data_IF_423638863282
#
_entry.id   IF_423638863282
#
_cell.length_a   1.000
_cell.length_b   1.000
_cell.length_c   1.000
_cell.angle_alpha   90.00
_cell.angle_beta   90.00
_cell.angle_gamma   90.00
#
_symmetry.space_group_name_H-M   'P 1'
#
loop_
_entity.id
_entity.type
_entity.pdbx_description
1 polymer ?
#
# COMPACT_ATOMS: atom_id res chain seq x y z
N UNK A 1 -4.79 8.07 -22.58
CA UNK A 1 -5.88 7.72 -21.69
C UNK A 1 -5.72 6.82 -21.19
N UNK A 2 -5.48 5.46 -21.33
CA UNK A 2 -5.88 4.32 -20.96
C UNK A 2 -4.86 4.01 -19.56
N UNK A 3 -3.73 4.47 -19.17
CA UNK A 3 -2.91 4.61 -18.20
C UNK A 3 -4.00 5.78 -16.95
N UNK A 4 -4.40 6.58 -17.34
CA UNK A 4 -4.68 7.65 -16.28
C UNK A 4 -6.00 7.10 -15.67
N UNK A 5 -6.82 6.29 -16.51
CA UNK A 5 -8.14 5.92 -15.91
C UNK A 5 -7.89 4.94 -15.56
N UNK A 6 -7.25 4.01 -16.01
CA UNK A 6 -6.39 3.06 -14.68
C UNK A 6 -5.61 3.30 -13.22
N UNK A 7 -4.90 4.67 -13.40
CA UNK A 7 -4.53 5.12 -12.34
C UNK A 7 -5.48 6.11 -11.49
N UNK A 8 -6.35 6.69 -11.63
CA UNK A 8 -7.82 7.10 -11.44
C UNK A 8 -7.97 5.47 -10.52
N UNK A 9 -8.91 5.06 -11.30
CA UNK A 9 -9.50 3.84 -10.65
C UNK A 9 -8.63 2.92 -9.42
N UNK A 10 -7.74 2.90 -9.79
CA UNK A 10 -6.85 1.97 -8.88
C UNK A 10 -6.31 2.44 -7.47
N UNK A 11 -6.21 4.68 -8.01
CA UNK A 11 -6.35 5.15 -6.83
C UNK A 11 -7.80 5.25 -5.66
N UNK A 12 -8.89 5.45 -6.21
CA UNK A 12 -10.26 5.37 -5.82
C UNK A 12 -10.54 4.21 -4.84
N UNK A 13 -9.87 3.07 -5.55
CA UNK A 13 -9.90 1.48 -4.96
C UNK A 13 -9.33 1.51 -3.78
N UNK A 14 -8.08 1.92 -3.69
CA UNK A 14 -7.23 2.28 -2.72
C UNK A 14 -8.01 3.19 -1.42
N UNK A 15 -8.28 4.48 -1.88
CA UNK A 15 -8.75 5.44 -0.91
C UNK A 15 -9.93 5.00 -0.51
N UNK A 16 -11.15 4.08 -0.91
CA UNK A 16 -12.29 3.44 -0.90
C UNK A 16 -11.80 2.31 0.62
N UNK A 17 -10.89 1.25 -0.05
CA UNK A 17 -10.35 0.23 0.79
C UNK A 17 -9.60 1.18 2.55
N UNK A 18 -8.83 1.85 2.39
CA UNK A 18 -8.40 2.45 3.25
C UNK A 18 -9.50 3.34 4.60
N UNK A 19 -10.71 4.00 3.39
CA UNK A 19 -11.42 4.46 4.37
C UNK A 19 -12.26 4.04 5.24
N UNK A 20 -12.67 2.28 4.62
CA UNK A 20 -13.51 1.21 5.24
C UNK A 20 -12.73 0.45 6.16
N UNK A 21 -11.32 0.47 6.51
CA UNK A 21 -10.60 -0.30 7.37
C UNK A 21 -10.33 1.32 8.52
N UNK A 22 -10.34 2.27 8.38
CA UNK A 22 -10.16 2.93 9.00
C UNK A 22 -11.64 3.71 9.63
N UNK A 23 -13.04 3.24 9.05
CA UNK A 23 -13.99 3.45 9.69
C UNK A 23 -14.37 2.16 10.59
N UNK A 24 -13.88 0.80 10.58
CA UNK A 24 -13.76 -0.20 10.87
C UNK A 24 -13.64 -0.39 11.85
N UNK A 25 -12.21 0.26 12.47
CA UNK A 25 -11.46 0.68 13.69
C UNK A 25 -11.82 2.05 14.10
N UNK A 26 -12.31 2.88 13.53
CA UNK A 26 -13.44 3.77 14.66
C UNK A 26 -14.05 3.15 15.32
N UNK A 27 -15.41 2.00 14.43
CA UNK A 27 -16.19 1.56 15.60
C UNK A 27 -15.58 0.49 16.56
N UNK A 28 -14.56 -0.01 16.42
CA UNK A 28 -13.96 -0.83 17.32
C UNK A 28 -13.67 0.10 18.72
N UNK A 29 -12.99 1.00 18.32
CA UNK A 29 -12.47 1.82 19.37
C UNK A 29 -12.55 2.96 20.16
N UNK A 30 -13.41 3.43 19.14
CA UNK A 30 -13.38 5.05 19.39
C UNK A 30 -14.69 5.41 20.91
N UNK A 31 -15.29 4.23 21.23
CA UNK A 31 -16.40 4.40 21.82
C UNK A 31 -15.78 4.10 23.73
N UNK A 32 -14.34 3.65 23.53
CA UNK A 32 -14.39 2.62 24.90
C UNK A 32 -12.38 3.47 24.81
N UNK A 33 -11.57 3.80 23.82
CA UNK A 33 -10.61 4.25 23.56
C UNK A 33 -10.15 5.21 23.13
N UNK A 34 -9.80 6.42 24.39
CA UNK A 34 -9.56 7.76 23.97
C UNK A 34 -8.42 7.82 22.84
N UNK A 35 -7.60 9.06 22.49
CA UNK A 35 -6.72 9.28 21.72
C UNK A 35 -5.74 9.35 22.66
N UNK A 36 -4.69 8.48 22.89
CA UNK A 36 -3.84 8.42 23.65
C UNK A 36 -3.95 8.15 25.35
N UNK A 37 -5.24 7.85 25.62
CA UNK A 37 -5.72 7.01 26.73
C UNK A 37 -6.27 5.73 26.30
N UNK A 38 -4.89 4.83 26.05
CA UNK A 38 -4.75 3.48 25.71
C UNK A 38 -4.79 2.31 27.41
N UNK A 39 -4.72 3.16 28.63
CA UNK A 39 -3.95 2.31 29.43
C UNK A 39 -5.99 2.19 30.41
N UNK A 40 -6.92 2.68 29.84
CA UNK A 40 -8.04 3.24 30.49
C UNK A 40 -8.80 1.61 30.63
N UNK A 41 -9.08 1.21 31.46
CA UNK A 41 -9.99 -0.29 31.92
C UNK A 41 -10.79 -0.88 31.03
N UNK A 42 -11.60 -0.31 29.91
CA UNK A 42 -11.89 -0.16 29.13
C UNK A 42 -11.87 -0.70 27.68
N UNK A 43 -10.83 0.36 27.19
CA UNK A 43 -9.77 0.22 26.07
C UNK A 43 -9.13 -0.91 26.26
N UNK A 44 -8.41 -1.30 27.53
CA UNK A 44 -7.59 -2.50 27.94
C UNK A 44 -8.63 -4.03 27.37
N UNK A 45 -9.58 -3.99 28.45
CA UNK A 45 -10.56 -5.20 27.49
C UNK A 45 -11.11 -5.05 25.87
N UNK A 46 -10.95 -4.09 25.49
CA UNK A 46 -11.17 -4.09 24.12
C UNK A 46 -10.34 -4.45 23.31
N UNK A 47 -8.81 -4.75 23.95
CA UNK A 47 -7.45 -4.44 23.29
C UNK A 47 -7.51 -6.46 22.89
N UNK A 48 -8.10 -7.13 23.75
CA UNK A 48 -8.55 -8.12 23.92
C UNK A 48 -8.62 -9.19 22.33
N UNK A 49 -7.99 -10.73 21.85
CA UNK A 49 -8.32 -10.74 20.31
C UNK A 49 -9.60 -10.99 20.42
N UNK A 50 -10.57 -11.24 21.03
CA UNK A 50 -11.91 -11.38 21.28
C UNK A 50 -12.53 -10.40 20.51
N UNK A 51 -12.02 -8.94 20.11
CA UNK A 51 -12.61 -8.09 19.62
C UNK A 51 -12.48 -7.56 17.83
N UNK A 52 -11.18 -9.05 17.81
CA UNK A 52 -10.12 -8.46 16.78
C UNK A 52 -11.67 -8.63 15.35
N UNK A 53 -11.03 -7.85 14.40
CA UNK A 53 -12.18 -7.55 13.06
C UNK A 53 -11.15 -8.89 11.91
N UNK A 54 -10.44 -9.20 12.39
CA UNK A 54 -9.22 -9.63 11.03
C UNK A 54 -8.52 -10.59 11.79
N UNK A 55 -9.40 -11.89 10.84
CA UNK A 55 -8.48 -13.18 11.59
C UNK A 55 -9.37 -13.47 13.11
N UNK A 56 -10.78 -13.38 13.00
CA UNK A 56 -11.64 -13.23 14.59
C UNK A 56 -11.07 -14.90 15.15
N UNK A 57 -10.82 -14.71 16.20
CA UNK A 57 -10.57 -16.08 16.57
C UNK A 57 -11.38 -16.45 17.88
N UNK A 58 -11.84 -17.65 18.17
CA UNK A 58 -12.76 -18.41 19.41
C UNK A 58 -12.78 -18.14 20.48
N UNK A 59 -12.77 -17.63 21.85
CA UNK A 59 -14.11 -16.55 21.80
C UNK A 59 -14.21 -15.45 20.97
N UNK A 60 -15.20 -14.97 20.54
CA UNK A 60 -15.25 -13.80 19.45
C UNK A 60 -16.66 -13.15 19.93
N UNK A 61 -16.52 -11.35 20.09
CA UNK A 61 -17.54 -10.67 20.19
C UNK A 61 -17.25 -9.56 18.97
N UNK A 62 -18.44 -9.29 18.35
CA UNK A 62 -17.93 -8.35 17.04
C UNK A 62 -18.76 -6.74 17.96
N UNK A 63 -18.04 -5.84 17.66
CA UNK A 63 -18.01 -4.79 17.69
C UNK A 63 -19.02 -3.47 16.41
N UNK A 64 -20.59 -4.22 16.73
CA UNK A 64 -21.37 -3.40 15.40
C UNK A 64 -20.94 -4.28 14.07
N UNK A 65 -20.65 -3.57 13.27
CA UNK A 65 -20.70 -3.62 11.62
C UNK A 65 -18.98 -3.43 11.56
N UNK A 66 -18.24 -3.35 12.04
CA UNK A 66 -16.74 -3.34 12.15
C UNK A 66 -16.10 -4.26 11.27
N UNK A 67 -16.67 -5.62 11.18
CA UNK A 67 -15.93 -6.45 10.71
C UNK A 67 -16.59 -6.84 9.45
N UNK A 68 -17.47 -6.34 9.15
CA UNK A 68 -17.94 -6.30 8.22
C UNK A 68 -17.65 -5.13 6.80
N UNK A 69 -17.14 -4.05 7.84
CA UNK A 69 -16.04 -3.32 6.85
C UNK A 69 -14.93 -3.23 6.73
N UNK A 70 -14.22 -4.05 7.75
CA UNK A 70 -12.53 -4.72 7.44
C UNK A 70 -12.61 -5.54 6.17
N UNK A 71 -13.74 -6.49 6.40
CA UNK A 71 -13.96 -7.32 5.25
C UNK A 71 -13.87 -6.59 4.07
N UNK A 72 -15.12 -5.73 3.43
CA UNK A 72 -15.23 -4.92 2.54
C UNK A 72 -13.96 -4.44 1.88
N UNK A 73 -12.90 -3.80 3.38
CA UNK A 73 -11.76 -3.07 2.66
C UNK A 73 -10.97 -4.01 2.23
N UNK A 74 -10.83 -5.12 2.84
CA UNK A 74 -9.98 -5.97 1.80
C UNK A 74 -10.31 -6.92 1.00
N UNK A 75 -11.22 -6.84 0.34
CA UNK A 75 -12.15 -7.03 -0.93
C UNK A 75 -11.92 -6.22 -1.97
N UNK A 76 -12.23 -4.81 -1.92
CA UNK A 76 -11.51 -3.83 -2.36
C UNK A 76 -9.67 -3.65 -2.35
N UNK A 77 -9.53 -3.90 -1.30
CA UNK A 77 -8.09 -4.08 -1.52
C UNK A 77 -7.52 -4.80 -2.22
N UNK A 78 -8.49 -5.93 -2.36
CA UNK A 78 -7.79 -7.13 -3.79
C UNK A 78 -8.05 -7.00 -4.96
N UNK A 79 -8.92 -6.14 -5.06
CA UNK A 79 -8.95 -5.06 -6.65
C UNK A 79 -8.39 -4.44 -7.24
N UNK A 80 -7.97 -3.88 -6.22
CA UNK A 80 -7.08 -2.70 -6.33
C UNK A 80 -5.31 -3.34 -6.41
N UNK A 81 -5.09 -4.24 -5.57
CA UNK A 81 -3.25 -5.13 -5.87
C UNK A 81 -3.44 -5.58 -6.81
N UNK A 82 -4.48 -6.28 -7.96
CA UNK A 82 -4.16 -6.55 -9.75
C UNK A 82 -4.20 -5.60 -10.60
N UNK A 83 -4.20 -4.00 -9.92
CA UNK A 83 -4.19 -3.03 -10.84
C UNK A 83 -3.20 -2.70 -10.43
N UNK A 84 -2.53 -2.66 -9.52
CA UNK A 84 -1.38 -1.63 -9.05
C UNK A 84 0.12 -1.81 -9.76
N UNK A 85 0.40 -3.34 -10.50
CA UNK A 85 1.58 -3.44 -10.91
C UNK A 85 1.66 -2.74 -12.40
N UNK A 86 0.49 -2.46 -13.27
CA UNK A 86 0.48 -1.35 -13.62
C UNK A 86 0.57 0.21 -13.71
N UNK A 87 -0.59 0.69 -12.40
CA UNK A 87 -0.29 1.78 -11.62
C UNK A 87 0.65 2.18 -11.44
N UNK A 88 1.45 1.17 -10.98
CA UNK A 88 2.64 2.07 -10.34
C UNK A 88 3.92 2.06 -11.80
N UNK A 89 3.91 1.10 -12.17
CA UNK A 89 5.12 0.63 -12.71
C UNK A 89 5.53 1.13 -14.49
N UNK A 90 3.78 1.16 -14.89
CA UNK A 90 3.04 1.74 -16.74
C UNK A 90 3.66 0.62 -17.37
N UNK A 91 3.76 -0.55 -16.70
CA UNK A 91 4.70 -2.09 -17.54
C UNK A 91 3.93 -3.11 -17.19
N UNK A 92 3.46 -4.43 -18.11
CA UNK A 92 2.95 -5.62 -17.95
C UNK A 92 3.90 -6.58 -16.65
N UNK A 93 3.36 -7.18 -15.69
CA UNK A 93 4.20 -7.61 -14.94
C UNK A 93 4.52 -8.91 -15.61
N UNK A 94 5.85 -9.40 -15.04
CA UNK A 94 6.32 -10.91 -16.08
C UNK A 94 5.48 -11.72 -15.29
N UNK A 95 5.73 -12.50 -15.60
CA UNK A 95 4.38 -14.09 -14.86
C UNK A 95 4.82 -14.65 -13.73
N UNK A 96 5.96 -13.79 -13.15
CA UNK A 96 6.01 -14.69 -11.73
C UNK A 96 5.67 -13.89 -10.84
N UNK A 97 5.57 -11.95 -11.25
CA UNK A 97 5.56 -11.54 -10.76
C UNK A 97 3.62 -11.50 -10.62
N UNK A 98 3.04 -11.87 -11.99
CA UNK A 98 1.53 -11.47 -12.06
C UNK A 98 1.27 -13.30 -10.99
N UNK A 99 1.69 -13.91 -10.91
CA UNK A 99 1.11 -15.03 -9.91
C UNK A 99 1.39 -14.62 -8.45
N UNK A 100 2.52 -13.65 -7.78
CA UNK A 100 2.66 -13.36 -6.89
C UNK A 100 1.55 -12.36 -6.23
N UNK A 101 1.12 -11.33 -7.82
CA UNK A 101 -0.05 -10.15 -6.91
C UNK A 101 -0.77 -11.50 -7.59
N UNK A 102 -1.30 -11.88 -8.26
CA UNK A 102 -3.03 -12.84 -8.00
C UNK A 102 -3.25 -13.91 -6.58
N UNK A 103 -1.65 -14.36 -6.10
CA UNK A 103 -1.45 -14.79 -4.77
C UNK A 103 -1.92 -13.78 -3.47
N UNK A 104 -1.52 -12.58 -3.53
CA UNK A 104 -1.45 -11.62 -2.91
C UNK A 104 -3.00 -10.75 -2.81
N UNK A 105 -3.31 -10.95 -4.03
CA UNK A 105 -4.73 -10.52 -4.05
C UNK A 105 -6.26 -11.73 -3.36
N UNK A 106 -5.63 -12.83 -3.98
CA UNK A 106 -5.93 -14.18 -3.38
C UNK A 106 -6.29 -13.82 -1.80
N UNK A 107 -5.40 -14.02 -1.17
CA UNK A 107 -4.91 -14.07 0.45
C UNK A 107 -5.47 -13.02 0.64
N UNK A 108 -5.86 -11.78 0.23
CA UNK A 108 -6.12 -10.59 0.57
C UNK A 108 -8.34 -11.06 1.15
N UNK A 109 -8.61 -11.42 -0.42
CA UNK A 109 -10.04 -11.34 -0.85
C UNK A 109 -10.36 -12.48 -0.11
N UNK A 110 -9.52 -14.07 0.47
CA UNK A 110 -10.13 -14.79 1.37
C UNK A 110 -10.42 -14.64 2.64
N UNK A 111 -9.26 -13.62 3.30
CA UNK A 111 -9.48 -12.70 4.34
C UNK A 111 -10.78 -11.75 4.63
N UNK A 112 -10.84 -11.01 3.39
CA UNK A 112 -11.83 -10.45 3.52
C UNK A 112 -13.51 -10.77 3.24
N UNK A 113 -12.95 -12.51 2.91
CA UNK A 113 -14.54 -12.69 3.01
C UNK A 113 -15.67 -13.31 4.15
N UNK A 114 -13.88 -14.17 4.86
CA UNK A 114 -13.65 -14.56 6.15
C UNK A 114 -13.84 -13.40 7.17
N UNK A 115 -13.88 -12.55 7.18
CA UNK A 115 -14.11 -11.20 7.92
C UNK A 115 -15.33 -10.90 7.96
N UNK A 116 -16.01 -10.25 6.63
CA UNK A 116 -17.52 -10.04 6.34
C UNK A 116 -18.55 -11.37 6.51
N UNK A 117 -18.04 -12.81 6.32
CA UNK A 117 -18.78 -13.53 6.39
C UNK A 117 -18.82 -13.81 8.34
N UNK A 118 -18.13 -13.79 8.66
CA UNK A 118 -17.81 -13.63 10.37
C UNK A 118 -19.24 -12.29 11.15
N UNK A 119 -18.88 -11.33 10.41
CA UNK A 119 -19.99 -9.93 11.04
C UNK A 119 -21.24 -10.40 10.26
N UNK A 120 -21.36 -10.90 9.63
CA UNK A 120 -23.02 -11.43 8.85
C UNK A 120 -23.90 -12.58 9.67
N UNK A 121 -22.59 -13.47 9.91
CA UNK A 121 -23.05 -14.60 10.48
C UNK A 121 -22.86 -14.62 12.00
N UNK A 122 -22.35 -13.59 12.61
CA UNK A 122 -22.40 -13.53 13.97
C UNK A 122 -21.33 -14.52 14.63
N UNK A 123 -20.93 -15.24 14.16
CA UNK A 123 -19.60 -16.58 14.30
C UNK A 123 -18.70 -16.41 13.82
N UNK A 124 -17.58 -17.17 14.62
CA UNK A 124 -16.28 -17.57 13.68
C UNK A 124 -16.44 -18.16 12.04
N UNK A 125 -15.97 -17.33 11.42
CA UNK A 125 -15.92 -18.30 10.16
C UNK A 125 -14.34 -18.31 9.92
N UNK A 126 -13.80 -20.16 9.73
CA UNK A 126 -12.58 -20.44 9.19
C UNK A 126 -12.13 -19.32 7.80
N UNK A 127 -11.18 -18.89 7.44
CA UNK A 127 -10.12 -18.93 6.22
C UNK A 127 -10.57 -19.98 4.86
N UNK A 128 -10.94 -19.59 4.08
CA UNK A 128 -11.05 -20.82 2.51
C UNK A 128 -9.51 -20.74 2.59
N UNK A 129 -9.10 -22.21 3.13
CA UNK A 129 -7.89 -22.53 3.17
C UNK A 129 -7.01 -22.36 4.20
N UNK A 130 -7.40 -21.99 5.54
CA UNK A 130 -7.04 -22.46 6.78
C UNK A 130 -6.17 -21.46 7.13
N UNK A 131 -4.77 -21.87 7.25
CA UNK A 131 -4.08 -21.08 7.79
C UNK A 131 -2.95 -20.83 6.71
N UNK A 132 -2.91 -21.63 5.72
CA UNK A 132 -2.29 -20.88 4.48
C UNK A 132 -2.48 -19.59 4.20
N UNK A 133 -3.85 -19.78 4.19
CA UNK A 133 -4.18 -18.19 3.89
C UNK A 133 -3.91 -17.09 4.35
N UNK A 134 -3.76 -17.26 5.69
CA UNK A 134 -3.20 -16.54 6.55
C UNK A 134 -1.82 -16.27 6.32
N UNK A 135 -1.46 -17.41 6.08
CA UNK A 135 0.57 -16.96 5.94
C UNK A 135 0.51 -16.12 4.42
N UNK A 136 -0.16 -16.68 3.58
CA UNK A 136 0.12 -15.80 2.21
C UNK A 136 -0.26 -14.73 2.56
N UNK A 137 -1.56 -14.41 3.04
CA UNK A 137 -1.99 -12.59 3.17
C UNK A 137 -1.00 -11.97 4.20
N UNK A 138 -0.26 -12.24 5.09
CA UNK A 138 0.35 -12.01 5.52
C UNK A 138 1.87 -11.83 5.17
N UNK A 139 2.76 -12.89 4.56
CA UNK A 139 4.24 -12.92 4.03
C UNK A 139 4.14 -12.58 2.50
N UNK A 140 3.31 -12.98 1.91
CA UNK A 140 3.23 -13.07 0.01
C UNK A 140 2.72 -11.12 0.19
N UNK A 141 1.82 -10.80 0.46
CA UNK A 141 1.30 -9.25 0.07
C UNK A 141 2.50 -8.21 0.32
N UNK A 142 3.23 -8.14 1.81
CA UNK A 142 4.57 -7.37 2.11
C UNK A 142 6.02 -7.25 0.74
N UNK A 143 5.36 -8.48 0.34
CA UNK A 143 6.96 -8.96 -0.47
C UNK A 143 6.59 -8.55 -1.79
N UNK A 144 5.24 -8.36 -2.17
CA UNK A 144 4.68 -8.33 -3.31
C UNK A 144 4.78 -6.74 -3.40
N UNK A 145 4.09 -5.86 -2.33
CA UNK A 145 4.32 -4.86 -1.96
C UNK A 145 5.64 -3.88 -2.18
N UNK A 146 6.66 -4.32 -1.65
CA UNK A 146 8.46 -3.96 -1.48
C UNK A 146 8.83 -4.10 -2.83
N UNK A 147 8.98 -5.33 -3.33
CA UNK A 147 8.69 -5.48 -4.97
C UNK A 147 8.40 -4.27 -5.80
N UNK A 148 7.14 -4.09 -6.05
CA UNK A 148 6.57 -2.77 -6.42
C UNK A 148 7.13 -1.64 -6.12
N UNK A 149 7.40 -1.31 -4.43
CA UNK A 149 7.91 0.00 -4.84
C UNK A 149 9.76 0.04 -5.32
N UNK A 150 10.66 -0.84 -4.94
CA UNK A 150 11.65 -1.10 -5.99
C UNK A 150 11.68 -0.75 -7.44
N UNK A 151 10.53 -1.01 -7.69
CA UNK A 151 10.53 -1.20 -9.54
C UNK A 151 9.45 0.57 -9.55
N UNK A 152 9.18 0.89 -8.94
CA UNK A 152 8.57 2.11 -8.86
C UNK A 152 9.28 3.36 -8.66
N UNK A 153 8.90 4.36 -8.95
CA UNK A 153 9.90 5.78 -8.77
C UNK A 153 8.73 7.02 -9.06
N UNK A 154 9.86 8.28 -8.36
CA UNK A 154 9.23 9.44 -7.76
C UNK A 154 7.47 8.96 -6.62
N UNK A 155 6.24 9.78 -6.91
CA UNK A 155 4.97 9.42 -6.19
C UNK A 155 5.20 8.25 -6.16
N UNK A 156 4.49 7.67 -7.34
CA UNK A 156 4.66 5.90 -7.37
C UNK A 156 5.04 4.64 -6.39
N UNK A 157 6.09 5.56 -6.23
CA UNK A 157 7.50 4.76 -5.06
C UNK A 157 6.67 4.92 -3.61
N UNK A 158 6.53 6.74 -3.63
CA UNK A 158 5.94 6.90 -1.95
C UNK A 158 4.57 6.00 -1.76
N UNK A 159 3.87 6.31 -2.88
CA UNK A 159 2.04 5.09 -3.06
C UNK A 159 2.85 3.54 -2.26
N UNK A 160 3.77 3.21 -2.96
CA UNK A 160 4.32 1.87 -3.02
C UNK A 160 5.14 1.72 -1.33
N UNK A 161 5.34 2.45 -1.20
CA UNK A 161 6.31 2.28 0.43
C UNK A 161 4.86 2.85 1.50
N UNK A 162 4.10 3.59 1.33
CA UNK A 162 2.77 4.23 2.06
C UNK A 162 2.04 2.60 2.39
N UNK A 163 1.47 1.87 1.23
CA UNK A 163 1.28 0.43 1.04
C UNK A 163 2.04 -0.06 1.99
N UNK A 164 3.17 -0.77 1.52
CA UNK A 164 3.97 -1.40 2.35
C UNK A 164 4.01 -0.93 4.22
N UNK A 165 4.29 0.29 4.38
CA UNK A 165 3.78 0.88 5.78
C UNK A 165 2.53 0.40 6.63
N UNK A 166 1.29 0.33 5.74
CA UNK A 166 0.06 0.31 5.94
C UNK A 166 -0.14 -1.64 5.68
N UNK A 167 0.89 -2.36 5.67
CA UNK A 167 0.56 -3.73 5.28
C UNK A 167 0.44 -4.41 6.99
N UNK A 168 -0.05 -5.80 6.61
CA UNK A 168 -0.37 -6.48 7.93
C UNK A 168 0.97 -6.93 8.69
N UNK A 169 2.17 -7.19 8.53
CA UNK A 169 3.39 -7.86 8.79
C UNK A 169 3.52 -6.61 9.74
N UNK A 170 3.36 -4.78 9.35
CA UNK A 170 3.69 -4.17 10.37
C UNK A 170 2.66 -4.00 11.23
N UNK A 171 1.41 -3.86 11.20
CA UNK A 171 0.56 -4.54 12.20
C UNK A 171 1.01 -5.56 13.17
N UNK A 172 1.45 -6.78 12.77
CA UNK A 172 2.23 -7.55 13.27
C UNK A 172 3.19 -7.44 14.43
N UNK A 173 4.26 -6.70 13.80
CA UNK A 173 5.30 -5.96 14.66
C UNK A 173 4.77 -5.14 15.88
N UNK A 174 3.48 -4.08 15.46
CA UNK A 174 2.89 -3.32 15.92
C UNK A 174 2.38 -3.90 17.22
N UNK A 175 1.34 -4.64 16.72
CA UNK A 175 0.90 -5.82 18.16
C UNK A 175 1.61 -6.66 19.06
N UNK A 176 3.12 -7.08 18.20
CA UNK A 176 3.69 -7.72 19.36
C UNK A 176 4.50 -6.47 20.31
N UNK A 177 4.80 -5.42 20.14
CA UNK A 177 5.39 -4.19 20.91
C UNK A 177 4.07 -3.67 22.27
N UNK A 178 3.14 -4.23 22.04
CA UNK A 178 2.07 -4.00 23.02
C UNK A 178 2.46 -4.92 24.16
N UNK A 179 1.67 -4.30 25.86
CA UNK A 179 1.20 -5.26 26.76
C UNK A 179 -0.12 -6.47 26.19
N UNK A 180 -0.63 -5.89 25.48
CA UNK A 180 -1.90 -6.59 24.89
C UNK A 180 -2.06 -6.93 23.33
N UNK A 181 -2.64 -7.91 22.98
CA UNK A 181 -3.11 -9.03 21.61
C UNK A 181 -3.33 -7.52 20.34
N UNK A 182 -4.57 -6.38 20.56
CA UNK A 182 -4.35 -5.06 20.00
C UNK A 182 -3.72 -4.43 20.15
N UNK A 183 -3.20 -3.44 19.27
CA UNK A 183 -2.64 -1.82 19.43
C UNK A 183 -3.77 -0.90 19.01
N UNK A 184 -4.49 -0.38 19.59
CA UNK A 184 -5.53 0.80 19.52
C UNK A 184 -5.16 1.74 18.50
N UNK A 185 -6.19 1.79 17.13
CA UNK A 185 -5.99 2.75 16.18
C UNK A 185 -5.32 2.52 15.10
N UNK A 186 -4.37 1.20 15.27
CA UNK A 186 -3.65 0.79 14.10
C UNK A 186 -4.54 0.52 12.88
N UNK A 187 -5.12 0.07 12.61
CA UNK A 187 -5.98 -0.28 11.61
C UNK A 187 -6.33 0.85 11.19
N UNK A 188 -7.04 2.16 11.78
CA UNK A 188 -6.85 3.39 11.52
C UNK A 188 -5.97 4.35 10.63
N UNK A 189 -4.55 4.30 11.51
CA UNK A 189 -3.67 4.45 11.06
C UNK A 189 -3.03 3.72 9.17
N UNK A 190 -3.24 2.64 9.41
CA UNK A 190 -2.89 1.89 7.66
C UNK A 190 -3.93 2.47 7.03
N UNK A 191 -5.10 2.13 7.57
CA UNK A 191 -6.41 2.67 6.69
C UNK A 191 -5.93 4.15 6.03
N UNK A 192 -5.58 5.06 6.66
CA UNK A 192 -4.86 6.35 6.21
C UNK A 192 -3.91 6.24 5.29
N UNK A 193 -2.78 5.05 5.56
CA UNK A 193 -1.95 5.17 4.85
C UNK A 193 -1.91 4.78 3.35
N UNK A 194 -3.17 3.83 3.46
CA UNK A 194 -3.98 3.64 2.53
C UNK A 194 -4.63 4.43 1.15
N UNK A 195 -4.98 5.11 2.12
CA UNK A 195 -5.74 6.62 1.46
C UNK A 195 -4.56 7.36 1.08
N UNK A 196 -4.17 7.82 1.54
CA UNK A 196 -2.47 8.44 0.88
C UNK A 196 -1.82 7.75 0.00
N UNK A 197 -1.74 6.62 -0.05
CA UNK A 197 -1.71 5.51 -1.27
C UNK A 197 -1.83 6.23 -2.65
N UNK A 198 -3.23 6.00 -1.76
CA UNK A 198 -4.17 5.85 -3.29
C UNK A 198 -4.28 7.76 -4.01
N UNK A 199 -4.09 8.50 -3.04
CA UNK A 199 -3.99 10.18 -3.50
C UNK A 199 -2.30 10.23 -4.36
N UNK A 200 -1.70 9.35 -3.78
CA UNK A 200 -0.30 9.69 -4.36
C UNK A 200 -0.39 8.88 -5.54
N UNK A 201 -1.22 7.90 -6.14
CA UNK A 201 -1.11 7.12 -7.22
C UNK A 201 -2.35 7.53 -8.00
N UNK A 202 -2.81 8.95 -8.04
CA UNK A 202 -3.63 9.61 -8.79
C UNK A 202 -2.94 11.26 -9.13
N UNK A 203 -2.24 11.44 -8.42
CA UNK A 203 -1.23 12.29 -8.29
C UNK A 203 -0.01 12.51 -8.75
N UNK A 204 0.67 11.05 -9.24
CA UNK A 204 1.65 10.81 -10.55
C UNK A 204 1.32 11.08 -11.54
N UNK A 205 0.88 12.43 -12.28
CA UNK A 205 0.79 12.76 -13.35
C UNK A 205 2.11 12.64 -13.96
N UNK A 206 2.05 12.03 -15.46
CA UNK A 206 3.09 12.61 -16.31
C UNK A 206 4.05 13.09 -15.85
N UNK A 207 5.28 12.72 -15.20
CA UNK A 207 6.45 13.09 -15.13
C UNK A 207 7.10 14.37 -15.70
N UNK A 208 6.84 15.61 -15.07
CA UNK A 208 6.83 16.66 -15.90
C UNK A 208 8.31 16.77 -16.65
N UNK A 209 7.63 16.83 -18.61
CA UNK A 209 8.98 17.03 -18.86
C UNK A 209 9.81 17.78 -18.81
N UNK A 210 10.99 17.55 -18.36
CA UNK A 210 12.08 18.56 -18.35
C UNK A 210 11.80 19.76 -18.64
N UNK A 211 12.09 20.99 -18.84
CA UNK A 211 12.18 21.29 -19.54
C UNK A 211 13.26 21.71 -20.36
N UNK A 212 13.68 21.05 -21.35
CA UNK A 212 15.02 20.85 -22.17
C UNK A 212 15.33 22.73 -21.91
N UNK A 213 16.54 22.70 -21.52
CA UNK A 213 16.46 24.42 -21.12
C UNK A 213 16.42 24.88 -22.51
N UNK A 214 15.52 25.42 -22.45
CA UNK A 214 15.56 26.32 -24.07
C UNK A 214 16.58 27.27 -23.93
N UNK A 215 17.72 27.41 -24.63
CA UNK A 215 18.13 28.23 -25.21
C UNK A 215 19.32 28.91 -24.16
N UNK A 216 20.78 28.51 -24.46
CA UNK A 216 21.93 29.22 -24.20
C UNK A 216 22.73 28.63 -25.27
N UNK A 217 22.66 28.94 -26.45
CA UNK A 217 23.72 29.16 -27.59
C UNK A 217 23.66 30.41 -28.09
N UNK A 218 24.67 31.35 -26.98
CA UNK A 218 25.25 32.07 -28.01
C UNK A 218 26.34 31.54 -28.56
N UNK A 219 26.03 31.60 -30.24
CA UNK A 219 27.20 31.54 -31.20
C UNK A 219 28.01 32.58 -30.61
N UNK A 220 29.47 32.47 -30.40
CA UNK A 220 30.92 33.26 -30.72
C UNK A 220 32.00 32.79 -31.70
N UNK A 221 31.30 32.71 -32.93
CA UNK A 221 32.36 32.90 -34.38
C UNK A 221 33.32 34.02 -33.74
N UNK A 222 34.49 34.50 -33.27
CA UNK A 222 35.69 34.80 -33.46
C UNK A 222 36.98 34.48 -33.62
N UNK A 223 37.39 33.74 -34.09
CA UNK A 223 38.79 34.59 -34.23
C UNK A 223 39.66 33.16 -35.17
N UNK A 224 40.08 33.57 -36.32
CA UNK A 224 40.91 33.48 -37.63
C UNK A 224 42.42 34.04 -37.11
N UNK A 225 43.41 33.39 -36.92
CA UNK A 225 44.59 34.37 -36.86
C UNK A 225 45.74 33.14 -36.76
N UNK A 226 46.54 33.43 -37.47
CA UNK A 226 47.96 32.24 -37.51
C UNK A 226 47.84 30.85 -37.69
N UNK A 227 48.48 30.12 -38.54
CA UNK A 227 49.59 29.92 -39.54
C UNK A 227 50.71 30.81 -38.35
N UNK A 228 51.46 30.18 -37.85
CA UNK A 228 52.69 29.81 -38.22
C UNK A 228 53.30 28.23 -38.73
N UNK A 229 53.68 28.78 -40.17
CA UNK A 229 54.86 27.75 -40.54
C UNK A 229 55.95 27.72 -39.96
N UNK A 230 56.44 26.14 -39.55
CA UNK A 230 57.49 25.60 -38.90
C UNK A 230 58.26 25.23 -40.35
N UNK A 231 59.41 26.17 -40.44
CA UNK A 231 60.30 25.54 -41.73
C UNK A 231 61.59 24.28 -40.92
N UNK A 232 61.17 23.14 -41.80
CA UNK A 232 62.23 22.33 -41.54
C UNK A 232 63.26 23.15 -41.77
N UNK A 233 65.22 22.78 -40.94
CA UNK A 233 66.08 22.91 -41.56
C UNK A 233 66.46 21.42 -42.26
N UNK A 234 67.31 21.30 -43.32
CA UNK A 234 68.18 20.25 -43.67
C UNK A 234 69.50 20.05 -43.17
N UNK A 235 70.15 18.96 -43.67
CA UNK A 235 71.67 18.44 -42.99
C UNK A 235 72.56 18.89 -41.48
N UNK A 236 72.93 17.11 -41.54
CA UNK A 236 74.23 16.58 -41.84
C UNK A 236 74.21 15.42 -41.78
#
# INVERSE_FOLDING_TARGET
MQLRVLRTATGALLAGSGALMAAASWQRWAGVCGWGDVDSAGCLERQDHRYDVLAPAAPWEPVGIAPELAGASLLVLAAALLLLPWALTGRRPGPVSAVAVAGAAVGSAAMGVTALGSGLSGEVVEPVGGDVTIWVWLLLTPVVLVHLAVLAHGWRRTAAVLLVLGAPPVALFSYAMGPYDARPWWEAVSGLLVVAAGACVVGAGPAGRRPDGAGSSPASSTSRAGREEVPTPPVR
#
